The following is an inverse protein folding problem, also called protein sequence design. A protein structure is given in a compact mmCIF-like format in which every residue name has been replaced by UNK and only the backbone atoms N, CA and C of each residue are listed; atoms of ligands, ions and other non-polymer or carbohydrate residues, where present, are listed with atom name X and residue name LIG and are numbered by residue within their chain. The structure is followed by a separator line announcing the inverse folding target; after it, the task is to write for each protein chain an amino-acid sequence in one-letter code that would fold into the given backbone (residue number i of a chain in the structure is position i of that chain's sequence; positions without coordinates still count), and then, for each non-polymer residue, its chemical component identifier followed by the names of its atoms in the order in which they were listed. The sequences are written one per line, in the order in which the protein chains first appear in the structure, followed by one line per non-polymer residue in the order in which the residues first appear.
data_IF_178100681320
#
_entry.id   IF_178100681320
#
_cell.length_a   1.000
_cell.length_b   1.000
_cell.length_c   1.000
_cell.angle_alpha   90.00
_cell.angle_beta   90.00
_cell.angle_gamma   90.00
#
_symmetry.space_group_name_H-M   'P 1'
#
loop_
_entity.id
_entity.type
_entity.pdbx_description
1 polymer ?
#
# COMPACT_ATOMS: atom_id res chain seq x y z
N UNK A 1 -0.52 33.83 10.86
CA UNK A 1 -0.61 33.43 9.11
C UNK A 1 0.91 32.85 8.79
N UNK A 2 0.55 31.56 8.83
CA UNK A 2 1.44 30.80 8.43
C UNK A 2 1.84 31.06 6.74
N UNK A 3 3.54 31.43 6.73
CA UNK A 3 3.68 31.29 5.22
C UNK A 3 3.85 30.24 4.61
N UNK A 4 2.63 30.55 3.52
CA UNK A 4 2.86 28.89 3.06
C UNK A 4 3.96 29.07 2.02
N UNK A 5 5.29 27.98 2.76
CA UNK A 5 6.10 27.57 1.26
C UNK A 5 5.31 27.31 0.32
N UNK A 6 5.79 27.95 -0.64
CA UNK A 6 4.52 27.47 -1.80
C UNK A 6 5.60 26.25 -2.41
N UNK A 7 5.08 25.41 -2.09
CA UNK A 7 5.52 24.20 -2.03
C UNK A 7 5.16 23.56 -3.68
N UNK A 8 6.23 23.33 -4.80
CA UNK A 8 6.16 23.31 -6.06
C UNK A 8 5.32 21.72 -6.10
N UNK A 9 3.98 21.64 -6.99
CA UNK A 9 3.70 20.51 -7.23
C UNK A 9 4.32 19.62 -7.61
N UNK A 10 5.13 19.23 -8.13
CA UNK A 10 5.84 18.38 -9.18
C UNK A 10 6.84 17.68 -7.73
N UNK A 11 7.17 18.36 -6.23
CA UNK A 11 7.18 17.64 -5.17
C UNK A 11 6.60 17.32 -4.42
N UNK A 12 5.30 17.52 -4.58
CA UNK A 12 4.28 16.69 -3.89
C UNK A 12 3.70 15.33 -4.89
N UNK A 13 3.91 15.73 -5.85
CA UNK A 13 3.43 14.49 -6.90
C UNK A 13 4.85 13.25 -7.02
N UNK A 14 5.77 14.06 -6.91
CA UNK A 14 7.28 12.75 -6.30
C UNK A 14 7.07 12.35 -5.36
N UNK A 15 6.93 12.87 -4.10
CA UNK A 15 6.10 12.83 -2.91
C UNK A 15 5.19 11.69 -2.67
N UNK A 16 4.38 11.53 -3.31
CA UNK A 16 2.75 11.30 -3.79
C UNK A 16 3.76 9.55 -4.61
N UNK A 17 3.88 9.58 -5.74
CA UNK A 17 4.63 8.77 -6.39
C UNK A 17 5.34 7.91 -5.32
N UNK A 18 5.78 8.53 -4.69
CA UNK A 18 7.31 7.60 -4.14
C UNK A 18 6.28 6.58 -3.16
N UNK A 19 5.04 7.02 -2.25
CA UNK A 19 4.38 6.89 -1.49
C UNK A 19 3.87 5.64 -2.24
N UNK A 20 3.08 6.05 -3.53
CA UNK A 20 2.14 4.78 -4.10
C UNK A 20 3.48 3.73 -4.77
N UNK A 21 4.54 3.81 -4.38
CA UNK A 21 5.93 2.82 -5.23
C UNK A 21 5.52 1.91 -3.93
N UNK A 22 6.01 2.38 -2.58
CA UNK A 22 6.53 2.04 -1.42
C UNK A 22 4.87 1.16 -0.96
N UNK A 23 3.55 1.44 -1.23
CA UNK A 23 2.63 0.74 -0.91
C UNK A 23 2.18 -0.20 -1.40
N UNK A 24 2.52 -0.58 -3.06
CA UNK A 24 2.75 -1.61 -3.64
C UNK A 24 3.82 -2.81 -2.79
N UNK A 25 5.22 -2.09 -3.32
CA UNK A 25 6.09 -3.07 -2.66
C UNK A 25 5.69 -3.29 -1.01
N UNK A 26 4.82 -2.83 -0.84
CA UNK A 26 4.37 -3.31 0.93
C UNK A 26 3.35 -4.30 0.24
N UNK A 27 2.32 -3.81 -0.22
CA UNK A 27 1.67 -5.00 -0.89
C UNK A 27 1.95 -6.56 -1.27
N UNK A 28 3.26 -6.39 -2.04
CA UNK A 28 3.95 -7.83 -2.76
C UNK A 28 4.46 -7.96 -1.57
N UNK A 29 5.35 -7.53 -0.65
CA UNK A 29 5.83 -8.24 0.01
C UNK A 29 4.94 -9.43 1.12
N UNK A 30 3.77 -8.44 1.89
CA UNK A 30 2.54 -9.01 2.57
C UNK A 30 1.99 -9.93 1.97
N UNK A 31 1.48 -9.92 0.84
CA UNK A 31 0.95 -11.22 -0.24
C UNK A 31 1.39 -12.30 -0.64
N UNK A 32 3.06 -12.06 -1.01
CA UNK A 32 3.89 -13.28 -0.66
C UNK A 32 4.35 -13.80 0.22
N UNK A 33 4.67 -13.11 1.39
CA UNK A 33 4.68 -13.58 2.59
C UNK A 33 3.28 -14.53 3.43
N UNK A 34 2.03 -14.27 2.83
CA UNK A 34 0.77 -14.91 2.74
C UNK A 34 0.67 -16.26 2.16
N UNK A 35 1.13 -16.22 0.72
CA UNK A 35 1.24 -16.78 -0.18
C UNK A 35 2.76 -18.38 0.38
N UNK A 36 3.77 -17.58 0.42
CA UNK A 36 4.43 -18.43 1.61
C UNK A 36 4.02 -19.71 2.30
N UNK A 37 3.02 -19.01 3.20
CA UNK A 37 2.47 -19.67 4.56
C UNK A 37 1.93 -21.02 3.58
N UNK A 38 1.48 -21.40 2.64
CA UNK A 38 0.65 -22.26 1.77
C UNK A 38 1.27 -23.03 1.14
N UNK A 39 2.53 -23.30 1.44
CA UNK A 39 3.54 -23.82 0.74
C UNK A 39 3.95 -24.51 1.38
N UNK A 40 3.36 -25.94 1.71
CA UNK A 40 4.40 -26.88 2.34
C UNK A 40 5.71 -27.58 2.25
N UNK A 41 5.99 -27.75 0.48
CA UNK A 41 7.09 -27.98 0.42
C UNK A 41 8.52 -26.92 0.63
N UNK A 42 9.09 -26.62 1.45
CA UNK A 42 10.17 -25.92 1.84
C UNK A 42 11.44 -25.45 1.15
N UNK A 43 11.54 -27.14 0.45
CA UNK A 43 12.90 -27.27 -0.60
C UNK A 43 12.07 -26.85 -1.99
N UNK A 44 11.23 -26.55 -2.17
CA UNK A 44 10.39 -26.15 -3.85
C UNK A 44 11.14 -25.17 -4.17
N UNK A 45 11.71 -25.13 -5.53
CA UNK A 45 12.39 -24.02 -6.06
C UNK A 45 11.22 -22.45 -5.60
N UNK A 46 10.14 -23.00 -5.92
CA UNK A 46 8.71 -21.98 -5.97
C UNK A 46 9.03 -20.94 -4.08
N UNK A 47 9.36 -22.02 -3.60
CA UNK A 47 9.43 -21.18 -2.00
C UNK A 47 10.67 -20.28 -2.05
N UNK A 48 11.94 -20.70 -2.13
CA UNK A 48 13.19 -19.84 -2.79
C UNK A 48 12.97 -18.39 -3.04
N UNK A 49 12.39 -18.91 -4.87
CA UNK A 49 11.92 -17.52 -5.23
C UNK A 49 11.08 -16.97 -4.75
N UNK A 50 9.90 -17.30 -4.33
CA UNK A 50 9.38 -16.44 -3.40
C UNK A 50 9.66 -15.53 -2.25
N UNK A 51 10.57 -16.26 -1.21
CA UNK A 51 11.12 -16.13 -0.41
C UNK A 51 12.36 -14.59 -0.88
N UNK A 52 12.86 -15.26 -1.99
CA UNK A 52 13.68 -14.22 -2.45
C UNK A 52 13.17 -13.05 -3.02
N UNK A 53 11.97 -13.00 -3.60
CA UNK A 53 11.09 -11.93 -3.88
C UNK A 53 11.07 -11.18 -2.83
N UNK A 54 10.26 -11.41 -1.65
CA UNK A 54 9.99 -11.17 -0.42
C UNK A 54 10.87 -10.42 -0.22
N UNK A 55 12.44 -10.99 0.25
CA UNK A 55 13.12 -9.88 0.59
C UNK A 55 13.70 -8.62 -0.24
N UNK A 56 13.77 -8.82 -1.36
CA UNK A 56 13.95 -7.91 -2.61
C UNK A 56 13.21 -7.06 -2.32
N UNK A 57 11.76 -6.91 -2.15
CA UNK A 57 10.62 -6.21 -2.14
C UNK A 57 10.85 -5.48 -0.63
N UNK A 58 10.93 -6.20 0.41
CA UNK A 58 11.01 -5.46 2.02
C UNK A 58 12.12 -4.34 1.97
N UNK A 59 13.80 -5.23 1.49
CA UNK A 59 14.61 -3.81 0.71
C UNK A 59 13.91 -2.75 0.34
N UNK A 60 13.39 -3.01 -1.23
CA UNK A 60 13.29 -1.71 -2.04
C UNK A 60 12.04 -0.98 -1.18
N UNK A 61 11.25 -1.59 -0.36
CA UNK A 61 10.39 -0.54 0.37
C UNK A 61 11.27 0.26 1.61
N UNK A 62 12.32 -0.10 2.05
CA UNK A 62 13.52 0.41 3.09
C UNK A 62 13.73 1.40 2.29
N UNK A 63 14.40 1.26 1.09
CA UNK A 63 14.90 2.18 0.19
C UNK A 63 13.93 2.96 -0.22
N UNK A 64 12.91 3.32 -0.61
CA UNK A 64 12.09 4.05 -0.97
C UNK A 64 11.50 5.32 0.49
N UNK A 65 11.50 4.32 1.87
CA UNK A 65 10.97 4.87 3.02
C UNK A 65 11.88 5.75 3.39
N UNK A 66 13.20 5.59 3.03
CA UNK A 66 14.94 6.42 3.25
C UNK A 66 14.14 7.59 2.30
N UNK A 67 14.35 7.31 1.27
CA UNK A 67 14.19 8.68 -0.37
C UNK A 67 12.59 9.61 0.65
N UNK A 68 11.72 8.68 0.62
CA UNK A 68 10.36 9.58 1.13
C UNK A 68 11.01 10.53 2.61
N UNK A 69 11.96 9.77 3.16
CA UNK A 69 11.91 11.00 4.48
C UNK A 69 12.76 12.39 3.85
N UNK A 70 13.27 12.54 2.74
CA UNK A 70 14.11 13.55 2.17
C UNK A 70 12.65 14.46 1.85
N UNK A 71 11.71 14.65 2.08
CA UNK A 71 10.67 15.50 1.36
C UNK A 71 9.88 15.90 3.00
N UNK A 72 10.08 15.47 4.32
CA UNK A 72 9.82 15.63 5.05
C UNK A 72 10.34 17.14 5.67
N UNK A 73 11.30 18.01 4.82
CA UNK A 73 11.88 19.00 5.18
C UNK A 73 10.77 20.02 4.22
N UNK A 74 10.70 19.16 3.05
CA UNK A 74 10.16 19.75 1.58
C UNK A 74 9.14 20.11 1.19
N UNK A 75 7.96 19.26 2.01
CA UNK A 75 6.95 19.77 1.55
C UNK A 75 6.09 19.92 3.35
N UNK A 76 4.45 20.25 3.16
CA UNK A 76 3.71 20.74 4.25
C UNK A 76 3.81 20.01 5.88
N UNK A 77 4.02 19.53 6.70
CA UNK A 77 4.01 18.47 7.70
C UNK A 77 2.42 17.84 7.84
N UNK A 78 1.54 18.67 6.98
CA UNK A 78 0.27 18.01 7.44
C UNK A 78 0.22 16.88 6.14
N UNK A 79 0.81 17.55 5.08
CA UNK A 79 1.32 16.60 3.65
C UNK A 79 1.94 15.30 3.79
N UNK A 80 3.09 15.61 4.59
CA UNK A 80 3.78 14.33 4.72
C UNK A 80 3.26 13.35 5.96
N UNK A 81 2.40 13.60 6.65
CA UNK A 81 1.88 12.51 7.52
C UNK A 81 0.44 12.49 7.16
N UNK A 82 -0.50 12.81 6.17
CA UNK A 82 -1.64 12.91 6.25
C UNK A 82 -2.34 13.19 5.11
N UNK A 83 -1.29 12.59 4.03
CA UNK A 83 -1.39 12.57 2.45
C UNK A 83 -2.36 14.09 2.22
N UNK A 84 -1.90 15.55 2.83
CA UNK A 84 -3.04 16.75 2.71
C UNK A 84 -2.55 17.72 1.78
N UNK A 85 -2.38 17.71 0.60
CA UNK A 85 -1.74 18.66 -0.16
C UNK A 85 -1.79 19.74 -0.81
N UNK A 86 -1.06 20.64 -1.26
CA UNK A 86 -1.49 21.85 -1.29
C UNK A 86 -2.38 22.11 -2.88
N UNK A 87 -1.11 21.21 -3.69
CA UNK A 87 -2.06 21.13 -5.21
C UNK A 87 -3.34 20.29 -4.98
N UNK A 88 -4.03 20.97 -5.97
CA UNK A 88 -5.72 20.36 -5.60
C UNK A 88 -5.41 18.97 -6.44
N UNK A 89 -4.81 18.71 -7.47
CA UNK A 89 -4.87 17.76 -8.26
C UNK A 89 -4.09 16.58 -7.49
N UNK A 90 -2.74 16.80 -6.43
CA UNK A 90 -2.32 15.74 -5.74
C UNK A 90 -3.07 15.54 -4.64
N UNK A 91 -3.51 16.11 -4.13
CA UNK A 91 -4.47 16.09 -2.86
C UNK A 91 -6.06 15.65 -3.03
N UNK A 92 -6.24 15.36 -4.27
CA UNK A 92 -7.59 14.97 -4.77
C UNK A 92 -7.05 12.94 -5.26
N UNK A 93 -5.96 12.82 -5.89
CA UNK A 93 -5.27 11.50 -5.89
C UNK A 93 -5.36 10.98 -4.65
N UNK A 94 -4.41 11.80 -3.56
CA UNK A 94 -4.46 11.24 -2.50
C UNK A 94 -5.67 10.80 -1.81
N UNK A 95 -6.89 11.60 -1.65
CA UNK A 95 -8.19 11.21 -0.96
C UNK A 95 -8.44 10.44 -1.66
N UNK A 96 -8.72 9.98 -3.11
CA UNK A 96 -9.25 8.83 -3.58
C UNK A 96 -8.66 7.92 -3.01
N UNK A 97 -7.63 7.31 -3.45
CA UNK A 97 -6.33 6.15 -2.82
C UNK A 97 -7.17 5.85 -1.48
N UNK A 98 -7.28 7.25 -0.15
CA UNK A 98 -7.56 6.60 1.25
C UNK A 98 -8.72 5.99 0.99
N UNK A 99 -9.40 7.10 0.31
CA UNK A 99 -11.43 6.07 0.18
C UNK A 99 -11.40 5.26 -0.22
N UNK A 100 -10.50 4.46 -1.05
CA UNK A 100 -10.57 3.29 -1.51
C UNK A 100 -9.89 2.46 -0.55
N UNK A 101 -8.98 2.58 -0.08
CA UNK A 101 -8.11 1.62 1.06
C UNK A 101 -8.88 1.40 2.03
N UNK A 102 -9.72 2.40 2.94
CA UNK A 102 -10.74 2.99 3.85
C UNK A 102 -11.70 2.02 3.25
N UNK A 103 -12.64 1.65 2.02
CA UNK A 103 -13.90 0.87 2.26
C UNK A 103 -12.71 -0.79 2.03
N UNK A 104 -12.07 -0.59 1.33
CA UNK A 104 -11.48 -2.21 1.87
C UNK A 104 -10.89 -2.73 2.64
N UNK A 105 -10.82 -2.02 3.90
CA UNK A 105 -10.64 -2.32 5.19
C UNK A 105 -11.66 -2.84 6.05
N UNK A 106 -12.98 -1.44 5.95
CA UNK A 106 -14.53 -1.53 6.25
C UNK A 106 -14.72 -2.45 6.10
N UNK A 107 -14.91 -3.34 4.67
CA UNK A 107 -15.85 -4.12 3.95
C UNK A 107 -14.99 -5.82 4.26
N UNK A 108 -14.07 -5.50 3.90
CA UNK A 108 -13.14 -6.86 4.86
C UNK A 108 -13.01 -7.20 6.27
N UNK A 109 -12.82 -6.47 7.25
CA UNK A 109 -13.17 -6.20 8.25
C UNK A 109 -14.51 -6.74 8.89
N UNK A 110 -15.27 -6.03 8.45
CA UNK A 110 -16.80 -6.99 8.76
C UNK A 110 -16.68 -7.94 7.86
N UNK A 111 -16.79 -8.39 7.06
CA UNK A 111 -16.50 -9.85 6.88
C UNK A 111 -15.65 -10.70 7.92
N UNK A 112 -14.80 -10.06 8.17
CA UNK A 112 -13.84 -10.83 9.44
C UNK A 112 -14.50 -11.57 10.53
N UNK A 113 -15.23 -9.81 11.18
CA UNK A 113 -16.08 -9.49 12.04
C UNK A 113 -17.31 -10.96 11.91
N UNK A 114 -18.07 -10.76 11.10
CA UNK A 114 -19.58 -11.33 10.99
C UNK A 114 -19.37 -12.86 10.71
N UNK A 115 -18.54 -13.38 9.72
CA UNK A 115 -18.21 -14.61 8.94
C UNK A 115 -17.23 -15.48 9.53
N UNK A 116 -15.99 -14.77 10.41
CA UNK A 116 -14.96 -15.23 10.57
C UNK A 116 -15.13 -16.55 11.46
N UNK A 117 -15.62 -16.73 12.15
CA UNK A 117 -16.17 -18.38 12.99
C UNK A 117 -17.10 -18.84 12.34
N UNK A 118 -18.07 -18.45 11.07
CA UNK A 118 -18.69 -19.48 10.86
C UNK A 118 -17.45 -20.84 10.33
N UNK A 119 -18.46 -21.94 9.77
CA UNK A 119 -17.64 -23.11 9.77
C UNK A 119 -17.79 -23.03 8.40
N UNK A 120 -18.49 -22.45 7.47
CA UNK A 120 -18.01 -22.48 6.01
C UNK A 120 -16.34 -21.32 5.67
N UNK A 121 -16.64 -20.34 6.21
CA UNK A 121 -15.33 -19.14 6.45
C UNK A 121 -13.94 -19.98 6.66
N UNK A 122 -14.44 -20.89 8.02
CA UNK A 122 -13.08 -21.26 8.38
C UNK A 122 -12.81 -22.24 7.58
N UNK A 123 -13.35 -23.45 7.14
CA UNK A 123 -13.31 -24.23 5.80
C UNK A 123 -12.32 -23.87 4.97
N UNK A 124 -13.04 -22.35 4.16
CA UNK A 124 -12.64 -21.60 3.36
C UNK A 124 -10.65 -21.03 3.83
N UNK A 125 -10.86 -20.52 5.17
CA UNK A 125 -9.38 -19.88 5.66
C UNK A 125 -8.60 -21.04 6.56
N UNK A 126 -9.12 -22.57 6.62
CA UNK A 126 -8.08 -23.81 6.97
C UNK A 126 -6.84 -23.62 6.56
N UNK A 127 -6.57 -23.24 5.11
CA UNK A 127 -5.16 -23.27 5.14
C UNK A 127 -4.34 -22.09 5.90
N UNK A 128 -4.95 -21.20 6.22
CA UNK A 128 -4.42 -19.57 6.22
C UNK A 128 -4.71 -19.01 7.64
N UNK A 129 -5.50 -19.53 8.56
CA UNK A 129 -5.96 -18.46 9.38
C UNK A 129 -6.55 -17.35 9.89
N UNK A 130 -7.07 -17.15 11.06
CA UNK A 130 -7.19 -15.44 11.04
C UNK A 130 -5.54 -14.32 10.42
N UNK A 131 -4.41 -14.62 11.18
CA UNK A 131 -3.61 -13.85 10.39
C UNK A 131 -3.13 -13.96 9.32
N UNK A 132 -2.99 -14.71 8.43
CA UNK A 132 -3.02 -14.64 6.54
C UNK A 132 -4.32 -13.85 6.09
N UNK A 133 -5.61 -14.34 6.79
CA UNK A 133 -6.71 -12.98 6.17
C UNK A 133 -6.41 -11.85 6.62
N UNK A 134 -5.45 -11.04 7.75
CA UNK A 134 -5.69 -9.86 8.00
C UNK A 134 -4.51 -9.31 6.87
N UNK A 135 -3.23 -10.02 6.57
CA UNK A 135 -2.27 -9.82 5.76
C UNK A 135 -3.14 -9.69 4.33
N UNK A 136 -3.99 -11.04 3.75
CA UNK A 136 -4.35 -10.76 2.50
C UNK A 136 -5.21 -9.31 2.08
N UNK A 137 -6.22 -9.03 3.23
CA UNK A 137 -6.49 -7.93 3.39
C UNK A 137 -5.53 -6.86 3.17
N UNK A 138 -4.84 -6.60 4.58
CA UNK A 138 -4.20 -5.58 4.23
C UNK A 138 -3.34 -4.79 2.64
N UNK A 139 -2.68 -6.68 2.15
CA UNK A 139 -1.88 -5.96 1.23
C UNK A 139 -2.71 -5.94 -0.20
N UNK A 140 -4.19 -6.20 -0.04
CA UNK A 140 -5.31 -5.77 -1.12
C UNK A 140 -5.38 -4.66 -1.29
N UNK A 141 -5.45 -4.04 0.59
CA UNK A 141 -5.57 -2.91 0.48
C UNK A 141 -4.54 -1.37 -0.02
N UNK A 142 -3.41 -2.07 0.58
CA UNK A 142 -1.94 -1.50 -0.09
C UNK A 142 -1.58 -1.62 -1.06
N UNK A 143 -2.34 -2.80 -2.03
CA UNK A 143 -1.86 -2.76 -3.40
C UNK A 143 -3.01 -1.78 -4.17
N UNK A 144 -4.38 -1.43 -3.72
CA UNK A 144 -5.05 -0.32 -4.34
C UNK A 144 -4.82 0.66 -3.68
N UNK A 145 -4.24 1.37 -2.84
CA UNK A 145 -3.74 2.38 -2.64
C UNK A 145 -2.70 2.83 -3.88
N UNK A 146 -1.96 2.00 -4.00
CA UNK A 146 -0.68 2.61 -4.52
C UNK A 146 -0.82 2.61 -6.23
N UNK A 147 -1.57 1.30 -6.53
CA UNK A 147 -2.00 1.26 -8.01
C UNK A 147 -3.28 2.84 -8.15
N UNK A 148 -3.97 3.23 -7.78
CA UNK A 148 -5.03 4.28 -7.75
C UNK A 148 -3.91 5.34 -7.73
N UNK A 149 -3.26 5.41 -6.48
CA UNK A 149 -1.92 6.91 -7.07
C UNK A 149 -1.33 6.47 -8.18
N UNK A 150 -0.40 5.64 -8.37
CA UNK A 150 0.37 5.56 -10.05
C UNK A 150 -0.32 5.18 -11.14
N UNK A 151 -1.96 5.19 -10.74
CA UNK A 151 -2.79 5.03 -12.51
C UNK A 151 -3.16 6.20 -12.83
N UNK A 152 -3.93 7.45 -11.61
CA UNK A 152 -3.78 8.63 -11.54
C UNK A 152 -3.14 9.32 -12.29
N UNK A 153 -1.89 9.50 -11.40
CA UNK A 153 -0.85 10.47 -11.45
C UNK A 153 -0.76 10.22 -12.96
N UNK A 154 -0.26 8.85 -13.85
CA UNK A 154 0.05 8.59 -14.89
C UNK A 154 -1.26 9.29 -16.14
N UNK A 155 -2.19 9.25 -15.36
CA UNK A 155 -3.23 9.82 -16.68
C UNK A 155 -3.16 11.22 -16.51
N UNK A 156 -2.67 12.08 -15.49
CA UNK A 156 -2.29 13.01 -15.94
C UNK A 156 -1.32 13.92 -16.92
N UNK A 157 0.04 12.78 -16.29
CA UNK A 157 0.91 12.95 -17.39
C UNK A 157 0.92 12.58 -19.01
N UNK A 158 -0.57 12.10 -19.52
CA UNK A 158 -0.39 11.85 -20.54
C UNK A 158 -1.70 12.85 -20.90
N UNK A 159 -2.40 13.80 -20.42
CA UNK A 159 -2.98 14.64 -20.87
C UNK A 159 -2.65 15.86 -21.37
N UNK A 160 -1.62 16.30 -20.68
CA UNK A 160 -0.76 17.51 -21.17
C UNK A 160 0.13 16.96 -22.15
#
# INVERSE_FOLDING_TARGET
MATSILVPPETEQEYLTITGKVSLALAFFVLVKAALATINNTDSVIYWLLGLASLASAVYCVVLGIKSMKFAQNISRLGFWTLTFDDEYVDYVSSFSLRITCHILIFGTMILAFWGDSKWFADLMAPFGVTHALQVLLGVAAAAHGTSILWKLREEELDE
#
